data_IF_319124086745
#
_entry.id   IF_319124086745
#
_cell.length_a   1.000
_cell.length_b   1.000
_cell.length_c   1.000
_cell.angle_alpha   90.00
_cell.angle_beta   90.00
_cell.angle_gamma   90.00
#
_symmetry.space_group_name_H-M   'P 1'
#
loop_
_entity.id
_entity.type
_entity.pdbx_description
1 polymer ?
#
# COMPACT_ATOMS: atom_id res chain seq x y z
N UNK A 1 12.62 -1.82 5.63
CA UNK A 1 12.24 -1.23 4.73
C UNK A 1 13.20 -0.01 4.79
N UNK A 2 13.39 0.49 6.28
CA UNK A 2 14.08 2.12 6.16
C UNK A 2 15.58 1.55 5.25
N UNK A 3 16.29 0.39 5.79
CA UNK A 3 17.55 0.31 5.19
C UNK A 3 17.42 0.33 3.45
N UNK A 4 16.23 -0.48 3.01
CA UNK A 4 16.06 -0.01 1.79
C UNK A 4 16.22 1.26 0.88
N UNK A 5 15.65 1.84 1.61
CA UNK A 5 15.26 3.25 1.21
C UNK A 5 16.46 4.69 1.34
N UNK A 6 17.27 4.26 2.41
CA UNK A 6 18.54 4.55 2.64
C UNK A 6 19.22 4.43 1.16
N UNK A 7 19.30 2.72 1.06
CA UNK A 7 20.12 2.64 -0.29
C UNK A 7 19.59 3.54 -1.49
N UNK A 8 18.53 3.50 -1.48
CA UNK A 8 17.80 4.00 -2.60
C UNK A 8 18.25 5.28 -2.64
N UNK A 9 18.68 5.89 -1.70
CA UNK A 9 19.16 7.20 -1.49
C UNK A 9 20.58 7.61 -2.09
N UNK A 10 21.35 7.22 -1.01
CA UNK A 10 22.02 6.53 -0.88
C UNK A 10 23.24 6.62 -2.49
N UNK A 11 22.70 5.32 -2.95
CA UNK A 11 22.83 5.18 -4.57
C UNK A 11 22.18 5.62 -5.45
N UNK A 12 21.92 6.68 -5.56
CA UNK A 12 20.72 7.63 -6.40
C UNK A 12 19.78 6.58 -7.28
N UNK A 13 19.24 5.93 -6.82
CA UNK A 13 18.37 4.63 -7.53
C UNK A 13 17.00 5.39 -7.70
N UNK A 14 16.30 4.50 -8.94
CA UNK A 14 14.98 5.59 -9.01
C UNK A 14 13.64 4.94 -8.03
N UNK A 15 14.07 3.61 -7.59
CA UNK A 15 13.22 3.47 -6.66
C UNK A 15 13.47 2.27 -6.12
N UNK A 16 12.48 1.34 -5.36
CA UNK A 16 12.75 0.11 -4.76
C UNK A 16 11.52 -0.79 -4.75
N UNK A 17 11.66 -2.02 -5.08
CA UNK A 17 10.45 -2.82 -4.86
C UNK A 17 10.51 -3.42 -3.67
N UNK A 18 9.70 -3.68 -2.91
CA UNK A 18 9.41 -4.43 -1.54
C UNK A 18 8.92 -5.84 -1.71
N UNK A 19 9.32 -6.73 -1.49
CA UNK A 19 8.75 -8.17 -1.29
C UNK A 19 7.51 -8.16 0.21
N UNK A 20 6.71 -8.36 -0.15
CA UNK A 20 5.51 -8.64 0.85
C UNK A 20 4.62 -10.23 0.93
N UNK A 21 5.61 -10.94 -0.07
CA UNK A 21 5.21 -12.45 -0.44
C UNK A 21 5.32 -13.40 -0.06
N UNK A 22 7.01 -13.12 0.73
CA UNK A 22 7.49 -14.58 1.57
C UNK A 22 6.78 -14.75 2.68
N UNK A 23 6.27 -16.35 2.39
CA UNK A 23 5.88 -16.80 3.80
C UNK A 23 7.03 -16.91 5.10
N UNK A 24 6.53 -16.28 6.05
CA UNK A 24 7.00 -15.56 7.38
C UNK A 24 7.77 -14.34 7.09
N UNK A 25 7.87 -13.63 5.85
CA UNK A 25 8.11 -12.48 5.85
C UNK A 25 7.31 -11.38 6.91
N UNK A 26 7.73 -10.31 6.09
CA UNK A 26 6.89 -8.99 6.81
C UNK A 26 5.17 -8.85 5.80
N UNK A 27 4.49 -9.69 6.76
CA UNK A 27 2.96 -9.70 6.57
C UNK A 27 2.98 -8.04 5.76
N UNK A 28 1.79 -7.93 4.64
CA UNK A 28 1.57 -6.61 3.98
C UNK A 28 0.84 -5.28 5.12
N UNK A 29 0.22 -5.73 6.15
CA UNK A 29 0.03 -5.19 7.20
C UNK A 29 1.02 -4.58 7.94
N UNK A 30 1.94 -4.85 8.02
CA UNK A 30 3.19 -4.42 9.20
C UNK A 30 4.02 -3.54 8.12
N UNK A 31 4.29 -4.14 7.00
CA UNK A 31 5.41 -3.23 6.19
C UNK A 31 4.39 -2.06 5.16
N UNK A 32 3.65 -2.25 5.00
CA UNK A 32 2.61 -1.00 3.97
C UNK A 32 2.79 0.05 5.09
N UNK A 33 2.38 0.28 6.35
CA UNK A 33 2.51 1.50 6.87
C UNK A 33 3.72 1.92 7.18
N UNK A 34 5.22 0.94 7.31
CA UNK A 34 6.37 1.58 7.12
C UNK A 34 6.84 1.74 6.11
N UNK A 35 6.64 1.60 4.63
CA UNK A 35 6.39 2.11 3.57
C UNK A 35 5.98 3.25 3.54
N UNK A 36 4.83 3.88 4.24
CA UNK A 36 4.47 4.94 4.38
C UNK A 36 4.59 6.29 4.53
N UNK A 37 5.35 5.54 6.19
CA UNK A 37 5.92 6.43 6.74
C UNK A 37 7.41 6.59 6.50
N UNK A 38 8.39 5.74 6.16
CA UNK A 38 9.52 6.00 6.02
C UNK A 38 9.77 6.51 4.31
N UNK A 39 8.86 6.52 3.52
CA UNK A 39 8.88 6.95 2.24
C UNK A 39 8.40 8.61 2.13
N UNK A 40 7.40 8.54 3.24
CA UNK A 40 7.30 10.73 3.52
C UNK A 40 8.49 11.28 4.37
N UNK A 41 9.02 10.43 5.31
CA UNK A 41 10.18 10.67 6.04
C UNK A 41 11.26 11.24 5.20
N UNK A 42 11.60 10.35 4.26
CA UNK A 42 12.96 10.79 3.43
C UNK A 42 12.51 11.35 2.15
N UNK A 43 11.29 11.86 2.11
CA UNK A 43 10.60 12.82 1.00
C UNK A 43 11.15 11.92 -0.27
N UNK A 44 10.64 10.86 -0.51
CA UNK A 44 11.09 10.12 -1.41
C UNK A 44 10.28 10.08 -3.06
N UNK A 45 8.86 10.29 -2.69
CA UNK A 45 8.11 10.82 -3.85
C UNK A 45 8.40 12.23 -4.95
N UNK A 46 8.96 13.14 -3.70
CA UNK A 46 9.05 14.47 -4.27
C UNK A 46 10.68 14.20 -4.78
N UNK A 47 11.28 13.08 -4.82
CA UNK A 47 12.83 13.52 -5.56
C UNK A 47 12.37 12.60 -6.79
N UNK A 48 10.80 11.98 -6.97
CA UNK A 48 11.06 11.58 -8.39
C UNK A 48 11.02 9.50 -8.06
N UNK A 49 11.30 9.36 -6.72
CA UNK A 49 12.00 7.71 -6.53
C UNK A 49 10.27 6.91 -6.71
N UNK A 50 10.41 6.14 -7.38
CA UNK A 50 9.34 5.18 -6.80
C UNK A 50 9.11 4.12 -6.24
N UNK A 51 8.33 3.56 -5.35
CA UNK A 51 8.33 2.71 -5.13
C UNK A 51 7.22 1.27 -5.05
N UNK A 52 7.15 0.49 -5.38
CA UNK A 52 6.47 -1.03 -5.77
C UNK A 52 6.28 -1.93 -4.10
N UNK A 53 5.64 -2.70 -4.52
CA UNK A 53 5.55 -4.20 -3.86
C UNK A 53 4.93 -4.90 -4.93
N UNK A 54 5.74 -6.11 -4.40
CA UNK A 54 5.59 -7.34 -5.06
C UNK A 54 4.95 -8.33 -3.79
N UNK A 55 3.81 -9.22 -4.36
CA UNK A 55 2.81 -9.92 -3.95
C UNK A 55 2.71 -11.28 -4.70
N UNK A 56 2.55 -12.46 -4.59
CA UNK A 56 2.41 -13.58 -4.59
C UNK A 56 0.91 -14.07 -5.28
N UNK A 57 0.36 -13.49 -5.55
CA UNK A 57 -1.54 -13.95 -6.12
C UNK A 57 -1.21 -12.55 -7.28
N UNK A 58 -2.95 -13.02 -7.86
CA UNK A 58 -3.01 -11.74 -8.79
C UNK A 58 -3.70 -10.56 -7.85
N UNK A 59 -3.61 -9.48 -8.15
CA UNK A 59 -4.21 -8.12 -7.50
C UNK A 59 -5.58 -8.26 -7.62
N UNK A 60 -6.19 -7.91 -6.56
CA UNK A 60 -7.38 -6.93 -7.01
C UNK A 60 -7.48 -5.68 -6.54
N UNK A 61 -8.92 -5.02 -6.83
CA UNK A 61 -9.22 -3.36 -7.05
C UNK A 61 -8.20 -3.07 -6.03
N UNK A 62 -9.07 -3.79 -4.30
CA UNK A 62 -9.14 -3.13 -3.25
C UNK A 62 -7.27 -2.97 -2.95
N UNK A 63 -6.65 -4.23 -3.26
CA UNK A 63 -4.87 -4.68 -3.33
C UNK A 63 -4.17 -3.17 -3.61
N UNK A 64 -4.66 -2.59 -5.10
CA UNK A 64 -4.06 -1.51 -5.74
C UNK A 64 -4.71 -0.64 -4.79
N UNK A 65 -5.46 -0.57 -4.26
CA UNK A 65 -6.13 0.71 -3.83
C UNK A 65 -5.70 0.89 -1.83
N UNK A 66 -5.19 -0.09 -1.47
CA UNK A 66 -4.32 -0.39 -0.18
C UNK A 66 -2.66 0.37 -0.45
N UNK A 67 -2.28 -0.55 -1.54
CA UNK A 67 -1.03 -0.30 -1.80
C UNK A 67 -0.67 1.12 -2.34
N UNK A 68 -1.67 1.92 -2.95
CA UNK A 68 -1.79 3.07 -3.02
C UNK A 68 -1.74 4.29 -2.08
N UNK A 69 -2.48 3.67 -1.05
CA UNK A 69 -2.79 4.79 0.06
C UNK A 69 -1.61 4.17 1.01
N UNK A 70 -0.91 3.56 0.83
CA UNK A 70 0.41 3.34 1.93
C UNK A 70 1.00 3.79 1.13
N UNK A 71 1.62 4.76 -0.12
CA UNK A 71 2.42 5.63 -1.10
C UNK A 71 2.98 4.60 -1.90
N UNK A 72 2.78 3.49 -2.61
CA UNK A 72 3.27 2.83 -3.34
C UNK A 72 2.14 3.07 -4.65
N UNK A 73 3.37 3.09 -6.32
CA UNK A 73 3.34 3.66 -7.27
C UNK A 73 2.19 2.34 -7.33
N UNK A 74 3.02 0.82 -7.70
CA UNK A 74 3.10 -0.03 -8.39
C UNK A 74 2.76 -1.62 -7.34
N UNK A 75 2.37 -2.49 -8.05
CA UNK A 75 2.24 -3.62 -7.34
C UNK A 75 3.00 -4.41 -8.71
N UNK A 76 3.68 -5.49 -8.27
CA UNK A 76 4.37 -6.34 -9.09
C UNK A 76 3.69 -7.93 -8.65
N UNK A 77 3.52 -8.69 -9.49
CA UNK A 77 2.33 -9.98 -9.26
C UNK A 77 2.80 -11.13 -10.11
N UNK A 78 2.61 -12.06 -9.99
CA UNK A 78 2.84 -13.30 -11.31
C UNK A 78 2.12 -12.60 -11.99
N UNK A 79 1.70 -13.93 -13.23
CA UNK A 79 1.19 -13.55 -14.69
C UNK A 79 -0.04 -13.85 -13.99
N UNK A 80 -1.22 -13.35 -14.35
CA UNK A 80 -2.90 -13.95 -14.30
C UNK A 80 -2.37 -15.30 -15.24
N UNK A 81 -3.48 -16.35 -14.96
CA UNK A 81 -4.10 -17.21 -15.51
C UNK A 81 -4.90 -16.57 -16.52
N UNK A 82 -5.99 -15.52 -16.48
CA UNK A 82 -6.42 -14.94 -17.67
C UNK A 82 -5.86 -14.23 -18.48
N UNK A 83 -6.59 -14.24 -19.56
CA UNK A 83 -5.92 -13.13 -20.89
C UNK A 83 -6.17 -11.76 -19.96
N UNK A 84 -4.78 -11.47 -20.01
CA UNK A 84 -4.37 -9.63 -19.47
C UNK A 84 -5.16 -9.20 -19.46
N UNK A 85 -5.65 -8.81 -21.11
CA UNK A 85 -6.78 -7.62 -21.22
C UNK A 85 -7.93 -7.65 -20.54
N UNK A 86 -8.33 -8.87 -20.05
CA UNK A 86 -9.60 -9.42 -19.55
C UNK A 86 -9.80 -9.27 -18.07
N UNK A 87 -8.44 -8.91 -17.07
CA UNK A 87 -7.52 -8.72 -15.73
C UNK A 87 -7.60 -7.66 -15.86
N UNK A 88 -7.32 -6.58 -16.97
CA UNK A 88 -7.15 -4.99 -16.68
C UNK A 88 -8.33 -4.37 -17.12
N UNK A 89 -9.41 -5.18 -17.58
CA UNK A 89 -10.81 -4.60 -18.07
C UNK A 89 -11.36 -4.81 -16.28
N UNK A 90 -11.39 -5.89 -15.82
CA UNK A 90 -12.35 -6.32 -14.74
C UNK A 90 -11.75 -5.47 -13.25
N UNK A 91 -10.29 -5.15 -13.22
CA UNK A 91 -9.06 -4.35 -12.42
C UNK A 91 -10.04 -2.77 -12.48
N UNK A 92 -9.98 -2.28 -13.77
CA UNK A 92 -10.30 -0.71 -14.33
C UNK A 92 -11.75 -0.91 -13.78
N UNK A 93 -13.08 -1.80 -13.91
CA UNK A 93 -13.98 -1.26 -13.34
C UNK A 93 -14.49 -1.71 -12.09
N UNK A 94 -13.69 -2.21 -11.16
CA UNK A 94 -13.86 -2.89 -9.43
C UNK A 94 -12.75 -1.20 -9.55
N UNK A 95 -11.80 -0.43 -9.70
CA UNK A 95 -11.16 0.13 -9.40
C UNK A 95 -11.99 1.78 -9.14
N UNK A 96 -12.53 2.00 -10.37
CA UNK A 96 -13.82 3.11 -10.63
C UNK A 96 -14.83 2.46 -9.77
N UNK A 97 -15.33 1.85 -9.17
CA UNK A 97 -16.47 1.57 -8.56
C UNK A 97 -15.80 1.92 -7.37
N UNK A 98 -14.97 1.79 -6.53
CA UNK A 98 -14.24 2.23 -5.35
C UNK A 98 -13.87 3.55 -5.28
N UNK A 99 -13.62 4.04 -6.35
CA UNK A 99 -13.30 5.58 -6.40
C UNK A 99 -14.39 6.46 -6.26
N UNK A 100 -15.60 6.08 -6.65
CA UNK A 100 -16.48 6.90 -6.62
C UNK A 100 -17.54 6.62 -5.01
N UNK A 101 -16.94 5.31 -4.52
CA UNK A 101 -17.29 5.35 -3.40
C UNK A 101 -16.15 6.03 -2.26
N UNK A 102 -15.24 6.52 -2.82
CA UNK A 102 -14.65 7.19 -1.81
C UNK A 102 -14.35 8.38 -2.15
N UNK A 103 -15.04 9.15 -3.09
CA UNK A 103 -15.28 10.75 -3.81
C UNK A 103 -13.73 10.99 -4.27
N UNK A 104 -13.53 10.03 -4.56
CA UNK A 104 -11.83 10.26 -5.51
C UNK A 104 -12.28 10.23 -6.88
N UNK A 105 -11.67 11.44 -7.70
CA UNK A 105 -11.64 11.31 -8.84
C UNK A 105 -10.58 10.59 -10.05
N UNK A 106 -9.14 10.97 -9.27
CA UNK A 106 -8.10 10.09 -9.91
C UNK A 106 -7.57 9.40 -8.20
N UNK A 107 -6.49 8.23 -8.98
CA UNK A 107 -5.88 7.17 -8.21
C UNK A 107 -4.64 7.89 -6.66
N UNK A 108 -4.11 9.32 -7.73
CA UNK A 108 -3.37 10.17 -6.56
C UNK A 108 -3.95 10.59 -5.64
N UNK A 109 -5.31 10.76 -5.34
CA UNK A 109 -5.98 11.65 -4.38
C UNK A 109 -5.90 10.48 -3.31
N UNK A 110 -5.95 9.07 -3.73
CA UNK A 110 -5.82 8.14 -2.89
C UNK A 110 -4.80 8.05 -1.72
N UNK A 111 -5.06 7.73 -0.56
CA UNK A 111 -3.94 8.09 0.78
C UNK A 111 -4.11 7.26 1.88
N UNK A 112 -3.33 7.51 2.57
CA UNK A 112 -3.64 7.03 3.56
C UNK A 112 -4.66 6.97 5.05
N UNK A 113 -5.65 8.63 4.73
CA UNK A 113 -6.65 8.77 5.40
C UNK A 113 -8.16 8.22 5.07
N UNK A 114 -7.80 7.54 3.39
CA UNK A 114 -9.15 6.42 2.91
C UNK A 114 -8.75 5.70 3.08
N UNK A 115 -7.74 4.59 3.95
CA UNK A 115 -8.10 3.26 4.86
C UNK A 115 -8.43 3.15 5.99
N UNK A 116 -8.84 2.01 6.44
CA UNK A 116 -9.65 1.67 7.39
C UNK A 116 -8.89 0.14 8.15
N UNK A 117 -8.72 -0.01 9.41
CA UNK A 117 -8.26 -1.24 9.78
C UNK A 117 -9.76 -1.97 9.81
N UNK A 118 -9.72 -3.23 9.70
CA UNK A 118 -11.08 -4.44 9.92
C UNK A 118 -11.21 -4.80 11.02
N UNK A 119 -9.89 -4.61 11.81
CA UNK A 119 -9.70 -5.68 13.15
C UNK A 119 -8.85 -4.34 13.78
N UNK A 120 -8.88 -4.71 15.24
CA UNK A 120 -7.79 -4.31 16.28
C UNK A 120 -6.72 -4.69 16.18
N UNK A 121 -6.35 -5.32 15.82
CA UNK A 121 -4.33 -5.97 15.46
C UNK A 121 -4.20 -5.05 14.34
N UNK A 122 -4.38 -5.24 13.67
CA UNK A 122 -4.40 -4.34 12.24
C UNK A 122 -4.35 -2.76 12.39
N UNK A 123 -5.38 -2.36 13.39
CA UNK A 123 -5.71 -0.67 13.58
C UNK A 123 -4.29 -0.54 14.58
N UNK A 124 -3.72 -1.34 15.66
CA UNK A 124 -2.65 -1.33 16.45
C UNK A 124 -1.04 -1.41 15.86
N UNK A 125 -1.14 -2.55 14.63
CA UNK A 125 0.29 -2.92 14.01
C UNK A 125 0.33 -1.41 12.69
N UNK A 126 -0.52 -1.13 11.82
CA UNK A 126 -0.35 0.10 11.04
C UNK A 126 -1.01 1.81 11.59
N UNK A 127 -1.53 1.84 12.83
CA UNK A 127 -1.80 2.47 13.00
C UNK A 127 -2.88 3.48 12.35
N UNK A 128 -3.31 2.97 11.78
CA UNK A 128 -4.91 2.63 10.96
C UNK A 128 -6.13 3.12 11.59
N UNK A 129 -7.22 3.72 11.36
CA UNK A 129 -8.70 4.64 12.31
C UNK A 129 -8.82 2.37 11.64
N UNK A 130 -9.79 2.71 13.21
CA UNK A 130 -10.31 0.76 13.13
C UNK A 130 -12.02 1.41 12.44
N UNK A 131 -12.02 0.39 11.50
CA UNK A 131 -13.59 0.46 11.56
C UNK A 131 -14.86 1.16 12.23
N UNK A 132 -15.63 2.21 11.93
CA UNK A 132 -16.28 2.71 13.16
C UNK A 132 -15.96 3.65 14.33
N UNK A 133 -14.67 4.10 14.08
CA UNK A 133 -14.16 5.24 15.25
C UNK A 133 -13.41 5.84 14.52
N UNK A 134 -13.64 7.26 15.18
CA UNK A 134 -13.42 8.33 14.18
C UNK A 134 -11.59 9.00 14.32
N UNK A 135 -11.07 8.36 15.31
CA UNK A 135 -9.99 8.34 15.86
C UNK A 135 -8.52 6.75 15.54
N UNK A 136 -7.39 7.05 16.03
CA UNK A 136 -6.95 5.62 16.02
C UNK A 136 -6.94 5.14 17.39
N UNK A 137 -6.91 3.79 17.35
CA UNK A 137 -6.62 3.76 18.25
C UNK A 137 -5.34 3.98 19.45
N UNK A 138 -5.35 4.61 20.80
CA UNK A 138 -4.37 4.63 21.78
C UNK A 138 -3.03 3.42 21.20
N UNK A 139 -1.94 3.47 21.28
CA UNK A 139 -0.68 3.18 21.35
C UNK A 139 -0.90 2.08 22.46
N UNK A 140 -0.94 2.95 23.85
CA UNK A 140 -0.58 1.78 25.33
C UNK A 140 -2.06 0.99 25.36
N UNK A 141 -2.72 0.34 24.00
CA UNK A 141 -3.60 -0.70 24.18
C UNK A 141 -2.77 -1.81 23.48
N UNK A 142 -1.39 -1.43 23.42
CA UNK A 142 -0.90 -2.96 22.28
C UNK A 142 0.15 -3.66 23.65
N UNK A 143 -0.38 -3.41 25.08
CA UNK A 143 0.04 -4.49 25.92
C UNK A 143 -0.88 -5.66 26.15
#
# INVERSE_FOLDING_TARGET
VERIFRLVVDLDLDGAIIDVSTPGGNRAASSLPRIGLVSRAMNLSSQGRTIMIQINKTPTAEDLLIARGAGCMAIVSPPSEEKLELTIKTLNSSIRGWMRELGANNLFEINRSNLRAMDQDTAAISGLRLIGYDRPLPMWLKN
#
